data_IF_566908641420
#
_entry.id   IF_566908641420
#
_cell.length_a   1.000
_cell.length_b   1.000
_cell.length_c   1.000
_cell.angle_alpha   90.00
_cell.angle_beta   90.00
_cell.angle_gamma   90.00
#
_symmetry.space_group_name_H-M   'P 1'
#
loop_
_entity.id
_entity.type
_entity.pdbx_description
1 polymer ?
#
# COMPACT_ATOMS: atom_id res chain seq x y z
N UNK A 1 7.65 -25.68 -20.13
CA UNK A 1 6.81 -27.05 -19.55
C UNK A 1 6.01 -26.22 -18.48
N UNK A 2 4.19 -26.83 -18.52
CA UNK A 2 3.40 -26.03 -17.64
C UNK A 2 4.40 -26.17 -15.81
N UNK A 3 4.11 -25.32 -15.63
CA UNK A 3 5.09 -25.16 -13.72
C UNK A 3 3.51 -25.34 -12.95
N UNK A 4 3.34 -26.37 -12.08
CA UNK A 4 2.59 -26.72 -11.66
C UNK A 4 2.56 -27.63 -10.32
N UNK A 5 2.49 -26.75 -8.98
CA UNK A 5 2.51 -27.20 -7.76
C UNK A 5 1.64 -26.87 -7.12
N UNK A 6 1.61 -27.53 -5.44
CA UNK A 6 0.95 -27.36 -4.43
C UNK A 6 1.78 -26.64 -3.25
N UNK A 7 1.03 -25.83 -2.66
CA UNK A 7 1.63 -25.26 -1.20
C UNK A 7 0.27 -26.23 -0.25
N UNK A 8 1.03 -26.73 1.04
CA UNK A 8 0.24 -27.56 1.89
C UNK A 8 0.18 -26.45 3.19
N UNK A 9 -0.34 -26.35 4.00
CA UNK A 9 -0.41 -25.74 5.22
C UNK A 9 -2.15 -24.84 5.72
N UNK A 10 -1.80 -24.28 6.59
CA UNK A 10 -2.84 -23.29 7.37
C UNK A 10 -3.37 -22.52 6.14
N UNK A 11 -4.02 -21.63 5.83
CA UNK A 11 -4.28 -21.18 4.64
C UNK A 11 -5.33 -20.49 5.23
N UNK A 12 -5.14 -18.21 4.63
CA UNK A 12 -6.10 -17.48 4.56
C UNK A 12 -6.62 -17.56 3.24
N UNK A 13 -7.87 -18.38 2.89
CA UNK A 13 -8.64 -18.36 1.97
C UNK A 13 -10.01 -17.91 1.76
N UNK A 14 -10.77 -16.49 0.99
CA UNK A 14 -12.33 -16.17 0.96
C UNK A 14 -12.55 -15.69 2.21
N UNK A 15 -11.41 -14.91 3.15
CA UNK A 15 -11.62 -14.56 4.11
C UNK A 15 -11.83 -15.12 5.09
N UNK A 16 -11.70 -16.31 5.22
CA UNK A 16 -11.10 -17.52 6.38
C UNK A 16 -10.01 -18.27 6.52
N UNK A 17 -9.88 -18.76 8.11
CA UNK A 17 -8.41 -19.15 8.27
C UNK A 17 -8.99 -20.78 8.28
N UNK A 18 -8.14 -22.04 7.39
CA UNK A 18 -8.10 -23.13 6.95
C UNK A 18 -7.12 -24.25 7.64
N UNK A 19 -7.28 -24.77 8.32
CA UNK A 19 -5.79 -25.36 9.17
C UNK A 19 -5.34 -26.67 8.50
N UNK A 20 -5.98 -27.13 7.57
CA UNK A 20 -5.50 -28.11 6.42
C UNK A 20 -5.81 -27.89 4.83
N UNK A 21 -4.81 -26.64 4.69
CA UNK A 21 -5.99 -25.69 3.39
C UNK A 21 -4.63 -26.55 2.47
N UNK A 22 -5.09 -26.37 1.09
CA UNK A 22 -4.15 -26.82 -0.20
C UNK A 22 -4.41 -25.30 -0.89
N UNK A 23 -3.45 -24.89 -1.52
CA UNK A 23 -3.26 -23.62 -2.83
C UNK A 23 -2.82 -24.69 -3.81
N UNK A 24 -3.63 -24.69 -5.20
CA UNK A 24 -2.59 -25.61 -6.48
C UNK A 24 -2.88 -24.40 -7.31
N UNK A 25 -1.49 -24.31 -7.69
CA UNK A 25 -0.96 -22.81 -8.88
C UNK A 25 -0.61 -24.02 -9.99
N UNK A 26 -1.35 -23.57 -11.59
CA UNK A 26 -1.06 -23.94 -12.72
C UNK A 26 -0.63 -22.64 -13.55
N UNK A 27 0.42 -22.69 -14.37
CA UNK A 27 0.61 -21.51 -15.44
C UNK A 27 0.74 -20.04 -14.60
N UNK A 28 1.14 -19.59 -13.62
CA UNK A 28 1.00 -18.72 -12.87
C UNK A 28 -0.31 -18.32 -12.18
N UNK A 29 -1.49 -19.22 -12.39
CA UNK A 29 -2.64 -18.64 -12.17
C UNK A 29 -3.35 -19.87 -10.62
N UNK A 30 -4.03 -19.58 -9.99
CA UNK A 30 -4.44 -20.39 -8.74
C UNK A 30 -5.57 -20.88 -9.42
N UNK A 31 -5.70 -22.34 -9.02
CA UNK A 31 -6.39 -23.34 -9.64
C UNK A 31 -7.39 -23.42 -8.67
N UNK A 32 -6.68 -24.00 -7.37
CA UNK A 32 -7.69 -24.15 -6.49
C UNK A 32 -7.27 -23.78 -5.05
N UNK A 33 -7.57 -23.08 -4.06
CA UNK A 33 -7.64 -22.71 -2.46
C UNK A 33 -8.86 -23.20 -1.96
N UNK A 34 -8.64 -23.63 -0.54
CA UNK A 34 -9.10 -24.17 0.16
C UNK A 34 -8.86 -25.33 1.33
N UNK A 35 -9.77 -25.96 1.59
CA UNK A 35 -9.72 -27.50 2.32
C UNK A 35 -9.45 -28.38 1.57
N UNK A 36 -7.98 -29.11 2.01
CA UNK A 36 -7.43 -30.14 1.43
C UNK A 36 -8.19 -31.26 0.69
N UNK A 37 -8.77 -31.97 1.60
CA UNK A 37 -9.61 -32.47 1.50
C UNK A 37 -11.07 -32.62 0.35
N UNK A 38 -11.24 -30.91 0.00
CA UNK A 38 -12.22 -30.44 -0.87
C UNK A 38 -10.97 -30.63 -2.43
N UNK A 39 -10.25 -30.80 -2.41
CA UNK A 39 -9.52 -30.92 -3.60
C UNK A 39 -9.37 -32.60 -4.30
N UNK A 40 -10.62 -32.76 -5.41
CA UNK A 40 -11.03 -34.21 -6.35
C UNK A 40 -9.78 -34.26 -7.07
N UNK A 41 -8.56 -33.85 -7.41
CA UNK A 41 -7.73 -34.35 -8.29
C UNK A 41 -6.32 -35.06 -7.65
N UNK A 42 -5.71 -35.85 -8.66
CA UNK A 42 -4.50 -36.11 -7.86
C UNK A 42 -3.83 -34.75 -7.64
N UNK A 43 -2.71 -34.83 -6.72
CA UNK A 43 -1.65 -33.50 -6.11
C UNK A 43 -0.98 -33.60 -7.28
N UNK A 44 -0.60 -32.01 -7.86
CA UNK A 44 0.81 -31.88 -8.52
C UNK A 44 2.30 -32.89 -8.08
N UNK A 45 3.00 -33.33 -8.73
CA UNK A 45 4.34 -33.60 -8.54
C UNK A 45 4.72 -33.36 -7.64
N UNK A 46 5.45 -31.91 -7.82
CA UNK A 46 5.96 -30.89 -6.33
C UNK A 46 4.60 -30.02 -5.42
N UNK A 47 4.91 -30.44 -4.14
CA UNK A 47 3.99 -30.25 -3.01
C UNK A 47 5.21 -29.40 -1.84
N UNK A 48 4.52 -27.80 -1.63
CA UNK A 48 5.73 -27.25 -0.98
C UNK A 48 4.86 -27.52 0.33
N UNK A 49 4.86 -28.53 1.88
CA UNK A 49 4.48 -28.03 3.05
C UNK A 49 5.09 -26.70 3.64
N UNK A 50 4.33 -25.80 4.26
CA UNK A 50 4.76 -24.42 4.88
C UNK A 50 4.92 -24.28 6.39
N UNK A 51 5.09 -25.66 6.83
CA UNK A 51 5.48 -25.67 8.25
C UNK A 51 4.04 -25.25 9.19
N UNK A 52 4.34 -24.45 10.18
CA UNK A 52 3.22 -23.84 11.44
C UNK A 52 2.56 -22.51 10.98
N UNK A 53 3.12 -21.89 10.34
CA UNK A 53 2.57 -20.65 9.55
C UNK A 53 1.17 -20.51 8.96
N UNK A 54 1.12 -19.64 8.02
CA UNK A 54 0.69 -19.23 7.12
C UNK A 54 0.65 -19.18 5.27
N UNK A 55 -0.48 -19.44 4.78
CA UNK A 55 -0.24 -19.09 3.38
C UNK A 55 -0.90 -17.76 3.42
N UNK A 56 -1.16 -17.10 2.62
CA UNK A 56 -1.98 -15.92 2.67
C UNK A 56 -1.61 -15.29 1.39
N UNK A 57 -3.02 -14.60 0.76
CA UNK A 57 -2.92 -13.93 -0.58
C UNK A 57 -1.82 -13.15 -0.71
N UNK A 58 -0.74 -12.82 -1.64
CA UNK A 58 0.16 -11.74 -1.80
C UNK A 58 0.25 -10.36 -0.72
N UNK A 59 0.19 -9.48 -0.48
CA UNK A 59 0.22 -8.48 0.33
C UNK A 59 0.46 -7.13 -1.11
N UNK A 60 -0.33 -6.58 -0.84
CA UNK A 60 -0.09 -5.04 -1.72
C UNK A 60 -0.39 -3.81 -1.10
N UNK A 61 0.95 -3.32 -1.26
CA UNK A 61 1.59 -1.80 -0.54
C UNK A 61 0.63 -0.33 -1.57
N UNK A 62 -0.07 0.14 -1.12
CA UNK A 62 -0.65 0.85 -1.82
C UNK A 62 -0.23 2.38 -1.99
N UNK A 63 1.03 2.45 -0.57
CA UNK A 63 1.47 3.30 -0.43
C UNK A 63 3.23 3.58 0.08
N UNK A 64 3.92 3.62 -0.86
CA UNK A 64 5.07 3.20 -0.18
C UNK A 64 5.98 4.36 -1.03
N UNK A 65 6.96 4.95 -0.46
CA UNK A 65 8.01 5.94 -0.77
C UNK A 65 9.58 4.95 -1.53
N UNK A 66 10.32 4.12 -0.60
CA UNK A 66 11.10 3.27 -0.68
C UNK A 66 11.79 2.45 0.24
N UNK A 67 12.53 1.55 0.57
CA UNK A 67 12.98 -0.04 1.09
C UNK A 67 14.47 -0.32 0.59
N UNK A 68 15.04 -0.42 1.75
CA UNK A 68 16.29 -1.26 1.19
C UNK A 68 17.63 -0.20 0.70
N UNK A 69 17.43 1.24 1.26
CA UNK A 69 18.18 2.08 0.97
C UNK A 69 17.72 2.49 -0.67
N UNK A 70 16.55 2.48 -1.53
CA UNK A 70 16.41 3.05 -2.61
C UNK A 70 14.78 3.70 -2.43
N UNK A 71 14.78 4.40 -2.95
CA UNK A 71 13.58 5.65 -3.16
C UNK A 71 12.81 5.20 -4.24
N UNK A 72 11.60 5.88 -4.75
CA UNK A 72 10.89 5.97 -6.04
C UNK A 72 11.48 6.64 -6.68
N UNK A 73 12.20 8.35 -5.84
CA UNK A 73 12.27 9.57 -6.10
C UNK A 73 13.71 9.44 -7.02
N UNK A 74 14.44 8.59 -7.03
CA UNK A 74 15.64 8.03 -7.29
C UNK A 74 15.51 8.23 -8.86
N UNK A 75 14.49 7.80 -9.37
CA UNK A 75 14.08 8.03 -10.89
C UNK A 75 14.96 6.77 -11.55
N UNK A 76 15.25 6.05 -11.25
CA UNK A 76 16.27 5.08 -11.70
C UNK A 76 15.74 3.51 -12.11
N UNK A 77 15.79 2.76 -13.23
CA UNK A 77 15.29 1.41 -12.90
C UNK A 77 15.70 0.45 -11.84
N UNK A 78 17.33 0.78 -11.75
CA UNK A 78 17.77 0.23 -10.40
C UNK A 78 17.21 0.24 -9.53
N UNK A 79 16.40 1.44 -8.94
CA UNK A 79 16.21 1.89 -7.93
C UNK A 79 14.73 0.70 -7.53
N UNK A 80 13.99 1.10 -8.74
CA UNK A 80 12.62 0.53 -8.75
C UNK A 80 12.82 -1.15 -8.89
N UNK A 81 13.85 -1.55 -9.61
CA UNK A 81 14.26 -3.42 -9.04
C UNK A 81 14.45 -3.61 -8.36
N UNK A 82 15.62 -2.87 -7.11
CA UNK A 82 15.84 -2.68 -5.57
C UNK A 82 14.66 -2.98 -4.78
N UNK A 83 13.90 -2.31 -4.96
CA UNK A 83 12.16 -2.12 -3.94
C UNK A 83 11.64 -3.00 -4.53
N UNK A 84 11.69 -3.31 -5.57
CA UNK A 84 10.89 -4.63 -5.99
C UNK A 84 11.27 -5.97 -5.02
N UNK A 85 12.37 -6.38 -5.34
CA UNK A 85 13.35 -7.40 -4.97
C UNK A 85 13.23 -7.07 -3.41
N UNK A 86 13.00 -6.48 -2.67
CA UNK A 86 13.24 -5.90 -1.24
C UNK A 86 12.13 -5.91 -0.84
N UNK A 87 10.79 -5.41 -1.40
CA UNK A 87 9.49 -5.90 -1.02
C UNK A 87 9.08 -7.51 -0.75
N UNK A 88 9.43 -8.15 -1.98
CA UNK A 88 8.99 -9.74 -1.80
C UNK A 88 9.27 -10.27 -0.99
N UNK A 89 10.57 -9.28 0.01
CA UNK A 89 11.10 -10.14 1.30
C UNK A 89 10.02 -10.01 2.85
N UNK A 90 9.29 -9.19 2.12
CA UNK A 90 8.01 -8.78 3.25
C UNK A 90 7.04 -9.10 3.00
N UNK A 91 6.35 -10.21 1.53
CA UNK A 91 4.94 -10.64 1.46
C UNK A 91 4.34 -9.72 0.37
N UNK A 92 5.20 -8.62 -0.37
CA UNK A 92 4.58 -7.64 -0.86
C UNK A 92 4.93 -8.44 -2.29
N UNK A 93 3.43 -8.38 -3.16
CA UNK A 93 3.66 -8.97 -4.63
C UNK A 93 3.09 -8.14 -5.71
N UNK A 94 2.72 -6.90 -5.11
CA UNK A 94 1.96 -5.75 -5.81
C UNK A 94 2.37 -4.31 -5.21
N UNK A 95 2.67 -2.97 -5.74
CA UNK A 95 2.76 -1.75 -4.83
C UNK A 95 2.68 -0.91 -5.86
N UNK A 96 1.97 0.26 -5.54
CA UNK A 96 1.83 1.69 -6.65
C UNK A 96 3.53 2.13 -5.69
N UNK A 97 4.24 2.72 -6.63
CA UNK A 97 5.35 3.35 -6.87
C UNK A 97 4.72 5.07 -6.19
N UNK A 98 5.37 5.50 -4.93
CA UNK A 98 4.85 6.31 -4.70
C UNK A 98 5.89 7.89 -4.77
N UNK A 99 5.64 8.78 -4.99
CA UNK A 99 6.34 10.02 -5.38
C UNK A 99 6.37 10.90 -4.29
N UNK A 100 7.27 11.50 -3.73
CA UNK A 100 7.19 13.09 -2.59
C UNK A 100 6.57 14.15 -3.15
N UNK A 101 6.06 15.59 -2.46
CA UNK A 101 6.05 16.72 -3.28
C UNK A 101 7.53 17.02 -3.67
N UNK A 102 7.84 17.26 -5.26
CA UNK A 102 9.34 17.68 -5.64
C UNK A 102 8.55 18.92 -6.97
N UNK A 103 9.85 19.51 -7.47
CA UNK A 103 9.31 20.31 -8.16
C UNK A 103 9.08 19.26 -9.60
N UNK A 104 8.23 19.67 -10.52
CA UNK A 104 8.05 19.21 -11.48
C UNK A 104 9.00 18.88 -12.95
N UNK A 105 10.19 19.37 -12.63
CA UNK A 105 11.57 18.72 -13.38
C UNK A 105 12.08 17.59 -12.52
N UNK A 106 11.84 17.11 -11.29
CA UNK A 106 11.70 16.05 -10.91
C UNK A 106 10.83 15.08 -10.84
N UNK A 107 10.02 15.52 -10.78
CA UNK A 107 8.67 14.56 -10.84
C UNK A 107 8.46 13.64 -12.26
N UNK A 108 8.81 14.59 -13.51
CA UNK A 108 8.17 14.12 -14.80
C UNK A 108 9.24 12.95 -14.82
N UNK A 109 10.35 12.34 -15.08
CA UNK A 109 11.14 11.61 -15.35
C UNK A 109 11.18 10.71 -14.49
N UNK A 110 10.74 10.53 -13.10
CA UNK A 110 10.10 9.86 -12.44
C UNK A 110 8.89 8.48 -12.59
N UNK A 111 7.79 9.94 -12.95
CA UNK A 111 6.60 9.05 -13.54
C UNK A 111 7.12 8.07 -15.29
N UNK A 112 7.94 9.16 -15.81
CA UNK A 112 8.68 8.07 -17.34
C UNK A 112 9.19 6.98 -16.65
N UNK A 113 10.51 7.26 -16.10
CA UNK A 113 10.84 5.91 -15.39
C UNK A 113 10.17 4.90 -14.97
N UNK A 114 8.76 4.74 -14.11
CA UNK A 114 7.55 4.27 -13.74
C UNK A 114 7.42 3.48 -15.07
N UNK A 115 6.79 4.23 -15.81
CA UNK A 115 6.05 3.77 -16.80
C UNK A 115 6.69 2.76 -17.52
N UNK A 116 8.05 3.18 -17.95
CA UNK A 116 8.99 2.50 -18.62
C UNK A 116 9.24 1.20 -17.84
N UNK A 117 9.75 1.18 -16.80
CA UNK A 117 10.08 -0.21 -15.82
C UNK A 117 8.75 -1.00 -15.97
N UNK A 118 7.63 -0.81 -15.61
CA UNK A 118 6.21 -1.57 -15.13
C UNK A 118 6.18 -2.20 -16.81
N UNK A 119 6.50 -2.05 -17.53
CA UNK A 119 6.07 -3.09 -18.72
C UNK A 119 7.18 -3.76 -19.22
N UNK A 120 8.50 -3.23 -18.21
CA UNK A 120 9.87 -4.57 -19.21
C UNK A 120 9.64 -5.66 -17.64
N UNK A 121 8.91 -5.31 -16.56
CA UNK A 121 8.72 -6.25 -15.58
C UNK A 121 9.70 -6.13 -14.37
N UNK A 122 9.61 -6.53 -13.54
CA UNK A 122 10.62 -6.52 -12.31
C UNK A 122 10.69 -8.20 -11.79
N UNK A 123 11.90 -8.33 -10.71
CA UNK A 123 12.17 -9.59 -10.55
C UNK A 123 11.36 -9.76 -9.51
N UNK A 124 11.08 -8.80 -8.11
CA UNK A 124 10.12 -9.00 -7.12
C UNK A 124 8.59 -8.77 -7.63
N UNK A 125 8.37 -7.93 -6.49
CA UNK A 125 6.95 -6.62 -6.58
C UNK A 125 6.62 -6.94 -8.19
N UNK A 126 5.35 -6.54 -8.52
CA UNK A 126 4.83 -5.41 -9.30
C UNK A 126 4.89 -4.65 -9.01
N UNK A 127 4.95 -3.16 -10.07
CA UNK A 127 4.38 -2.19 -9.91
C UNK A 127 3.26 -2.00 -10.55
N UNK A 128 2.08 -1.88 -10.38
CA UNK A 128 0.96 -2.11 -10.72
C UNK A 128 0.25 -0.26 -10.75
N UNK A 129 0.86 0.54 -10.33
CA UNK A 129 0.95 1.95 -10.43
C UNK A 129 1.59 2.88 -10.58
N UNK A 130 1.06 4.31 -10.20
CA UNK A 130 1.74 5.52 -9.15
C UNK A 130 1.03 5.78 -8.52
N UNK A 131 1.13 6.11 -7.21
CA UNK A 131 0.47 7.11 -6.43
C UNK A 131 1.44 8.40 -6.26
N UNK A 132 1.33 9.22 -6.53
CA UNK A 132 1.33 10.98 -6.87
C UNK A 132 1.04 11.66 -5.26
N UNK A 133 1.80 11.74 -4.39
CA UNK A 133 1.93 12.27 -2.89
C UNK A 133 2.05 13.97 -3.31
N UNK A 134 1.41 14.64 -3.25
CA UNK A 134 1.66 15.95 -3.93
C UNK A 134 1.86 16.24 -5.26
N UNK A 135 1.98 17.13 -5.56
CA UNK A 135 2.83 18.66 -4.50
C UNK A 135 1.08 19.15 -4.12
N UNK A 136 0.12 18.83 -4.30
CA UNK A 136 -1.21 19.67 -4.57
C UNK A 136 -1.65 19.53 -3.04
N UNK A 137 -0.40 19.96 -1.81
CA UNK A 137 -1.15 19.55 -0.79
C UNK A 137 -0.85 20.89 0.02
N UNK A 138 -1.81 21.08 1.50
CA UNK A 138 -1.36 22.07 2.15
C UNK A 138 -0.14 22.87 2.89
N UNK A 139 0.37 23.68 2.88
CA UNK A 139 1.61 23.93 3.79
C UNK A 139 2.09 23.92 5.08
N UNK A 140 0.56 24.05 6.05
CA UNK A 140 0.17 23.70 7.07
C UNK A 140 0.15 22.13 7.51
N UNK A 141 -0.06 20.89 6.47
CA UNK A 141 -0.23 20.00 6.91
C UNK A 141 0.95 19.25 6.05
N UNK A 142 2.24 19.53 5.76
CA UNK A 142 3.08 18.94 4.78
C UNK A 142 3.85 18.20 5.34
N UNK A 143 3.55 17.40 6.84
CA UNK A 143 4.28 16.30 7.33
C UNK A 143 5.85 16.51 6.57
N UNK A 144 6.37 15.50 6.42
CA UNK A 144 7.77 15.66 5.80
C UNK A 144 7.85 15.54 4.09
N UNK A 145 6.98 16.38 3.47
CA UNK A 145 7.17 17.15 2.68
C UNK A 145 7.42 18.34 2.24
N UNK A 146 8.44 19.16 1.65
CA UNK A 146 8.98 20.06 1.51
C UNK A 146 8.25 21.36 1.37
N UNK A 147 8.28 21.93 1.39
CA UNK A 147 7.13 23.20 1.60
C UNK A 147 7.43 23.72 0.36
N UNK A 148 8.50 24.39 -0.10
CA UNK A 148 8.73 25.30 -1.47
C UNK A 148 8.86 24.08 -2.51
N UNK A 149 8.72 23.26 -2.04
CA UNK A 149 8.04 22.50 -3.28
C UNK A 149 6.26 22.25 -3.93
N UNK A 150 5.61 22.50 -2.63
CA UNK A 150 4.28 22.49 -2.56
C UNK A 150 3.85 23.47 -3.75
N UNK A 151 2.79 23.13 -4.41
CA UNK A 151 2.31 23.83 -5.69
C UNK A 151 0.58 23.72 -5.63
N UNK A 152 0.01 24.61 -6.32
CA UNK A 152 -1.53 24.17 -6.63
C UNK A 152 -2.22 23.60 -8.10
N UNK A 153 -2.79 22.79 -7.73
CA UNK A 153 -3.38 21.89 -8.71
C UNK A 153 -3.64 22.31 -10.07
N UNK A 154 -2.98 23.08 -10.72
CA UNK A 154 -3.17 23.95 -12.21
C UNK A 154 -3.78 23.01 -12.70
N UNK A 155 -4.82 22.71 -13.62
CA UNK A 155 -5.35 21.39 -14.27
C UNK A 155 -3.92 21.60 -15.61
N UNK A 156 -3.45 22.23 -15.73
CA UNK A 156 -2.51 21.97 -17.14
C UNK A 156 -1.17 20.97 -16.76
N UNK A 157 -1.15 20.77 -15.38
CA UNK A 157 -0.32 20.20 -14.91
C UNK A 157 -0.73 19.47 -14.20
N UNK A 158 -1.76 19.31 -13.94
CA UNK A 158 -2.34 17.64 -13.23
C UNK A 158 -2.12 16.76 -14.80
N UNK A 159 -2.60 17.29 -15.73
CA UNK A 159 -2.75 16.65 -16.97
C UNK A 159 -1.52 16.34 -17.56
N UNK A 160 -0.61 17.09 -17.45
CA UNK A 160 1.09 17.00 -17.76
C UNK A 160 1.13 16.00 -17.38
N UNK A 161 0.91 15.86 -16.18
CA UNK A 161 1.98 14.28 -15.24
C UNK A 161 0.97 13.32 -15.44
N UNK A 162 -0.40 13.43 -15.56
CA UNK A 162 -1.37 12.26 -15.67
C UNK A 162 -0.77 11.49 -16.83
N UNK A 163 -0.54 12.37 -18.35
CA UNK A 163 -0.05 11.75 -19.74
C UNK A 163 0.90 10.98 -19.23
N UNK A 164 2.29 11.62 -18.38
CA UNK A 164 3.49 10.84 -18.38
C UNK A 164 3.05 9.88 -17.98
N UNK A 165 2.28 9.68 -16.91
CA UNK A 165 2.02 8.43 -16.37
C UNK A 165 1.38 6.95 -16.58
N UNK A 166 1.34 7.43 -18.26
CA UNK A 166 0.69 6.34 -19.40
C UNK A 166 -0.13 5.17 -19.19
N UNK A 167 -1.16 6.03 -17.62
CA UNK A 167 -2.55 5.07 -17.14
C UNK A 167 -1.72 4.46 -16.33
N UNK A 168 -0.72 4.63 -15.59
CA UNK A 168 -0.10 4.00 -14.18
C UNK A 168 -0.27 4.82 -12.97
N UNK A 169 -1.20 6.08 -13.40
CA UNK A 169 -1.45 7.15 -12.00
C UNK A 169 -2.87 6.51 -11.70
N UNK A 170 -2.83 5.99 -10.53
CA UNK A 170 -3.96 5.17 -9.86
C UNK A 170 -4.22 6.28 -8.82
N UNK A 171 -3.83 6.45 -8.03
CA UNK A 171 -3.81 7.48 -6.90
C UNK A 171 -3.07 8.69 -6.99
N UNK A 172 -4.13 9.76 -6.39
CA UNK A 172 -3.41 11.11 -6.75
C UNK A 172 -3.78 11.93 -4.96
N UNK A 173 -2.66 12.08 -3.87
CA UNK A 173 -2.99 12.43 -2.50
C UNK A 173 -3.32 14.21 -3.06
N UNK A 174 -3.97 14.70 -2.71
CA UNK A 174 -4.11 16.02 -3.09
C UNK A 174 -4.88 16.58 -1.42
N UNK A 175 -4.93 18.35 -1.33
CA UNK A 175 -5.34 18.94 -0.08
C UNK A 175 -6.40 19.46 -1.17
N UNK A 176 -7.98 18.83 -0.73
CA UNK A 176 -9.45 19.74 -1.16
C UNK A 176 -9.28 21.32 -1.02
N UNK A 177 -8.79 21.27 0.39
CA UNK A 177 -9.43 22.88 0.42
C UNK A 177 -8.46 23.83 -0.25
N UNK A 178 -6.94 23.65 -1.00
CA UNK A 178 -6.69 24.64 -1.79
C UNK A 178 -7.30 24.85 -3.05
N UNK A 179 -6.77 26.27 -3.29
CA UNK A 179 -7.21 26.63 -4.98
C UNK A 179 -7.24 25.39 -5.57
N UNK A 180 -8.05 25.59 -6.44
CA UNK A 180 -8.40 24.87 -8.07
C UNK A 180 -8.10 23.28 -7.56
N UNK A 181 -8.12 23.10 -6.58
CA UNK A 181 -8.46 21.51 -6.07
C UNK A 181 -9.41 20.79 -6.66
N UNK A 182 -10.53 21.13 -6.51
CA UNK A 182 -12.02 20.96 -6.82
C UNK A 182 -12.10 20.44 -8.02
N UNK A 183 -11.28 21.00 -9.22
CA UNK A 183 -11.66 21.28 -10.36
C UNK A 183 -10.71 19.95 -10.85
N UNK A 184 -9.25 20.26 -10.62
CA UNK A 184 -8.61 19.16 -10.58
C UNK A 184 -9.30 17.62 -10.20
N UNK A 185 -9.40 17.85 -8.56
CA UNK A 185 -10.47 16.47 -8.33
C UNK A 185 -11.36 15.62 -9.74
N UNK A 186 -12.44 16.59 -10.12
CA UNK A 186 -13.49 16.46 -10.64
C UNK A 186 -12.70 15.81 -12.37
N UNK A 187 -11.54 16.55 -12.92
CA UNK A 187 -11.17 15.95 -13.55
C UNK A 187 -10.42 14.77 -13.17
N UNK A 188 -9.65 14.58 -12.35
CA UNK A 188 -9.05 12.89 -12.16
C UNK A 188 -10.40 11.90 -12.26
N UNK A 189 -11.21 11.63 -11.59
CA UNK A 189 -11.82 11.18 -11.44
C UNK A 189 -12.59 10.64 -12.95
N UNK A 190 -12.79 11.95 -13.50
CA UNK A 190 -13.42 11.35 -15.35
C UNK A 190 -12.12 10.60 -15.79
N UNK A 191 -10.49 10.56 -15.57
CA UNK A 191 -9.69 9.81 -16.06
C UNK A 191 -9.51 8.28 -14.97
N UNK A 192 -10.70 7.97 -14.22
CA UNK A 192 -10.59 6.74 -13.42
C UNK A 192 -9.31 6.82 -12.31
N UNK A 193 -8.83 8.11 -12.22
CA UNK A 193 -8.24 7.90 -11.04
C UNK A 193 -8.52 8.45 -9.50
N UNK A 194 -8.20 7.93 -8.25
CA UNK A 194 -8.37 7.57 -7.35
C UNK A 194 -7.60 8.87 -6.85
N UNK A 195 -8.84 9.85 -6.27
CA UNK A 195 -8.60 10.70 -5.72
C UNK A 195 -8.36 10.84 -3.93
N UNK A 196 -7.55 10.83 -3.45
CA UNK A 196 -7.38 10.56 -2.35
C UNK A 196 -7.02 12.01 -1.23
N UNK A 197 -7.76 12.12 -0.39
CA UNK A 197 -7.71 13.09 0.58
C UNK A 197 -6.30 13.06 1.59
N UNK A 198 -5.46 13.92 1.51
CA UNK A 198 -4.20 14.00 2.60
C UNK A 198 -3.62 15.19 2.49
N UNK A 199 -2.84 15.23 3.95
CA UNK A 199 -1.75 16.46 3.99
C UNK A 199 -2.31 17.59 3.87
N UNK A 200 -4.11 17.91 4.68
CA UNK A 200 -5.06 18.57 4.32
C UNK A 200 -5.35 19.49 5.83
N UNK A 201 -5.20 20.65 5.36
CA UNK A 201 -6.41 21.61 6.91
C UNK A 201 -7.88 21.23 6.55
N UNK A 202 -8.45 20.96 5.58
CA UNK A 202 -9.76 21.40 5.04
C UNK A 202 -10.78 20.95 6.63
N UNK A 203 -11.92 21.50 6.66
CA UNK A 203 -12.90 21.29 7.51
C UNK A 203 -13.78 20.11 7.09
N UNK A 204 -14.94 19.78 8.13
CA UNK A 204 -15.63 18.32 7.71
C UNK A 204 -16.28 19.15 6.26
N UNK A 205 -16.84 20.01 6.21
CA UNK A 205 -18.07 20.47 5.02
C UNK A 205 -17.02 20.89 3.77
N UNK A 206 -15.86 21.17 4.11
CA UNK A 206 -15.17 20.94 2.47
C UNK A 206 -14.49 19.65 2.36
N UNK A 207 -14.28 18.41 3.22
CA UNK A 207 -14.01 17.25 3.11
C UNK A 207 -15.28 16.99 2.49
N UNK A 208 -16.33 16.95 2.36
CA UNK A 208 -17.78 16.79 2.15
C UNK A 208 -17.92 16.98 0.58
N UNK A 209 -17.51 18.12 0.18
CA UNK A 209 -17.52 19.04 -0.54
C UNK A 209 -16.69 18.33 -1.71
N UNK A 210 -15.45 18.05 -1.65
CA UNK A 210 -14.38 16.99 -1.79
C UNK A 210 -15.09 15.92 -2.83
N UNK A 211 -15.44 15.16 -1.63
CA UNK A 211 -16.09 13.71 -1.81
C UNK A 211 -17.27 13.88 -2.63
N UNK A 212 -18.20 14.43 -2.90
CA UNK A 212 -19.15 15.17 -4.09
C UNK A 212 -18.55 15.47 -5.37
N UNK A 213 -17.46 16.56 -5.30
CA UNK A 213 -16.72 16.68 -6.29
C UNK A 213 -16.05 15.09 -6.89
N UNK A 214 -15.56 13.97 -6.32
CA UNK A 214 -14.54 12.85 -6.63
C UNK A 214 -13.46 12.35 -5.43
N UNK A 215 -13.21 12.82 -4.56
CA UNK A 215 -12.74 12.42 -3.35
C UNK A 215 -13.22 11.02 -3.26
N UNK A 216 -12.57 9.75 -3.08
CA UNK A 216 -13.00 8.41 -2.62
C UNK A 216 -11.78 7.63 -1.98
N UNK A 217 -11.04 8.55 -1.55
CA UNK A 217 -10.35 7.76 -0.51
C UNK A 217 -9.37 8.73 0.23
N UNK A 218 -9.01 8.29 2.04
CA UNK A 218 -8.11 9.31 2.74
C UNK A 218 -6.63 8.56 2.69
N UNK A 219 -5.34 9.19 2.49
CA UNK A 219 -4.19 9.36 2.90
C UNK A 219 -4.25 8.55 4.20
N UNK A 220 -3.19 8.15 4.44
CA UNK A 220 -2.55 7.80 5.75
C UNK A 220 -3.49 8.17 6.99
N UNK A 221 -4.82 7.69 7.30
CA UNK A 221 -5.91 8.71 8.41
C UNK A 221 -4.90 8.93 9.53
N UNK A 222 -5.82 10.04 9.66
CA UNK A 222 -5.07 10.93 11.10
C UNK A 222 -3.41 11.89 11.27
N UNK A 223 -2.96 11.48 10.14
CA UNK A 223 -1.43 11.61 9.78
C UNK A 223 -1.44 12.84 8.98
N UNK A 224 -1.42 13.92 9.17
CA UNK A 224 -0.96 15.42 8.61
C UNK A 224 -2.78 15.69 8.01
N UNK A 225 -3.58 15.35 9.14
CA UNK A 225 -4.59 15.99 8.70
C UNK A 225 -5.81 16.73 10.48
N UNK A 226 -6.63 17.56 9.50
CA UNK A 226 -7.16 17.61 10.85
C UNK A 226 -8.22 17.04 11.63
N UNK A 227 -7.73 17.24 13.35
CA UNK A 227 -8.07 16.02 14.07
C UNK A 227 -9.54 15.42 14.40
N UNK A 228 -10.18 14.77 14.63
CA UNK A 228 -11.75 14.56 15.26
C UNK A 228 -12.10 15.26 16.19
N UNK A 229 -13.10 16.79 16.12
CA UNK A 229 -13.56 16.99 17.48
C UNK A 229 -15.18 17.35 17.40
N UNK A 230 -15.98 16.80 18.51
CA UNK A 230 -17.16 16.85 18.62
C UNK A 230 -17.42 17.98 18.04
N UNK A 231 -17.51 18.93 17.71
CA UNK A 231 -18.43 20.29 17.09
C UNK A 231 -17.59 20.51 15.60
N UNK A 232 -16.73 19.91 15.46
CA UNK A 232 -15.74 20.32 14.23
C UNK A 232 -14.98 19.53 13.63
N UNK A 233 -15.76 18.31 13.20
CA UNK A 233 -14.92 16.69 13.29
C UNK A 233 -13.53 16.43 12.66
N UNK A 234 -13.50 17.62 11.26
CA UNK A 234 -12.04 17.89 10.79
C UNK A 234 -12.03 16.85 9.22
N UNK A 235 -10.99 16.26 9.13
CA UNK A 235 -10.90 15.01 7.81
C UNK A 235 -11.04 14.29 8.09
N UNK A 236 -10.63 13.65 9.70
CA UNK A 236 -10.66 12.48 10.02
C UNK A 236 -12.14 12.16 10.84
N UNK A 237 -12.59 13.09 10.57
CA UNK A 237 -14.42 12.77 11.14
C UNK A 237 -14.94 12.61 9.80
N UNK A 238 -14.66 13.09 8.72
CA UNK A 238 -14.99 13.37 7.54
C UNK A 238 -14.80 11.49 7.13
N UNK A 239 -13.51 11.29 7.37
CA UNK A 239 -12.77 10.12 7.06
C UNK A 239 -14.21 8.76 7.57
N UNK A 240 -13.95 9.04 9.04
CA UNK A 240 -14.43 8.35 9.75
C UNK A 240 -16.88 7.89 9.06
N UNK A 241 -17.26 9.03 9.12
CA UNK A 241 -18.39 9.31 8.62
C UNK A 241 -18.27 8.81 7.62
N UNK A 242 -17.90 8.75 6.14
CA UNK A 242 -18.22 8.18 4.59
C UNK A 242 -17.73 6.91 5.06
N UNK A 243 -18.50 6.10 5.85
CA UNK A 243 -17.68 4.46 6.19
C UNK A 243 -17.64 3.86 4.85
N UNK A 244 -18.16 4.39 3.98
CA UNK A 244 -18.43 3.82 2.88
C UNK A 244 -17.09 4.14 1.60
N UNK A 245 -16.73 5.65 2.04
CA UNK A 245 -15.20 5.51 1.26
C UNK A 245 -14.04 4.63 1.60
N UNK A 246 -12.70 4.27 1.45
CA UNK A 246 -11.80 3.76 1.92
C UNK A 246 -10.91 4.68 2.33
N UNK A 247 -10.04 4.38 3.45
CA UNK A 247 -8.69 4.50 4.03
C UNK A 247 -7.56 4.34 4.29
N UNK A 248 -6.32 4.81 3.81
CA UNK A 248 -5.48 3.94 4.37
C UNK A 248 -5.12 3.87 6.16
N UNK A 249 -4.07 3.44 6.52
CA UNK A 249 -3.85 3.37 8.06
C UNK A 249 -2.36 2.55 8.14
N UNK A 250 -1.72 3.58 8.50
CA UNK A 250 -0.21 3.03 8.94
C UNK A 250 -0.18 2.45 10.35
N UNK A 251 -0.36 1.08 10.22
CA UNK A 251 -0.11 0.02 11.43
C UNK A 251 1.27 -0.14 12.35
N UNK A 252 2.05 0.64 12.52
CA UNK A 252 3.20 0.47 12.96
C UNK A 252 2.96 0.77 14.81
N UNK A 253 1.87 1.61 15.65
CA UNK A 253 2.18 1.42 16.95
C UNK A 253 2.25 2.72 17.13
N UNK A 254 3.28 3.78 16.41
CA UNK A 254 3.55 4.93 16.59
C UNK A 254 3.07 6.08 15.88
N UNK A 255 2.67 5.85 14.35
CA UNK A 255 2.03 6.67 13.89
C UNK A 255 0.50 6.90 14.55
N UNK A 256 -0.16 5.61 14.72
CA UNK A 256 -1.60 5.74 15.09
C UNK A 256 -1.38 5.32 16.51
N UNK A 257 -2.01 5.35 17.37
CA UNK A 257 -1.95 4.18 19.17
C UNK A 257 -3.15 3.51 18.34
N UNK A 258 -2.53 1.77 18.97
CA UNK A 258 -3.22 0.58 19.00
C UNK A 258 -4.96 0.53 18.94
N UNK A 259 -5.09 1.65 19.97
CA UNK A 259 -6.99 1.63 20.52
C UNK A 259 -7.43 2.40 19.40
N UNK A 260 -6.72 3.36 18.75
CA UNK A 260 -7.25 4.87 17.67
C UNK A 260 -7.60 3.52 16.20
N UNK A 261 -6.14 2.74 16.21
CA UNK A 261 -6.35 1.73 14.81
C UNK A 261 -7.55 0.73 15.45
N UNK A 262 -8.10 0.39 15.96
CA UNK A 262 -8.93 -0.14 16.88
C UNK A 262 -10.18 0.21 16.34
N UNK A 263 -10.66 1.53 16.84
CA UNK A 263 -11.36 2.41 16.26
C UNK A 263 -11.73 2.56 15.05
N UNK A 264 -10.86 2.93 14.11
CA UNK A 264 -11.03 3.23 13.09
C UNK A 264 -11.49 1.90 11.91
N UNK A 265 -10.42 0.56 12.59
CA UNK A 265 -10.65 -0.61 12.24
C UNK A 265 -12.79 -1.02 11.97
N UNK A 266 -12.97 -0.71 13.33
CA UNK A 266 -14.58 -0.94 13.83
C UNK A 266 -15.51 0.21 12.85
N UNK A 267 -15.11 0.92 12.31
CA UNK A 267 -15.86 1.88 11.65
C UNK A 267 -15.48 1.56 10.24
N UNK A 268 -14.65 1.22 9.52
CA UNK A 268 -14.14 1.35 8.50
C UNK A 268 -14.41 -0.42 7.83
N UNK A 269 -14.19 -0.92 8.81
CA UNK A 269 -13.99 -2.60 8.57
C UNK A 269 -12.60 -2.68 7.79
N UNK A 270 -12.59 -4.32 7.36
CA UNK A 270 -11.66 -5.04 6.58
C UNK A 270 -11.96 -3.94 5.25
N UNK A 271 -13.09 -4.11 4.29
CA UNK A 271 -13.19 -4.01 2.90
C UNK A 271 -13.10 -2.94 2.73
N UNK A 272 -12.85 -1.72 3.93
CA UNK A 272 -12.47 -0.21 3.55
C UNK A 272 -11.43 0.29 4.31
N UNK A 273 -10.28 -0.10 4.54
CA UNK A 273 -9.06 0.00 5.69
C UNK A 273 -8.12 -0.62 5.01
N UNK A 274 -6.96 0.26 4.53
CA UNK A 274 -6.17 -0.54 3.88
C UNK A 274 -5.16 -0.39 4.43
N UNK A 275 -4.50 -1.46 5.08
CA UNK A 275 -3.30 -1.22 5.31
C UNK A 275 -1.86 -0.74 4.64
N UNK A 276 -0.68 0.48 4.71
CA UNK A 276 0.25 0.91 3.83
C UNK A 276 1.46 0.96 4.35
N UNK A 277 2.65 0.74 4.34
CA UNK A 277 3.77 1.20 4.83
C UNK A 277 3.93 2.63 5.11
N UNK A 278 3.49 3.44 3.93
CA UNK A 278 4.54 4.81 4.29
C UNK A 278 6.18 4.54 4.09
N UNK A 279 6.83 3.31 3.29
CA UNK A 279 7.67 3.09 4.48
C UNK A 279 8.82 4.19 3.27
N UNK A 280 9.57 4.43 4.11
CA UNK A 280 10.91 4.80 3.48
C UNK A 280 12.26 4.17 3.26
N UNK A 281 13.13 4.57 2.51
CA UNK A 281 14.37 3.69 2.10
C UNK A 281 15.16 3.39 3.26
N UNK A 282 14.83 3.95 4.63
CA UNK A 282 15.84 3.63 5.70
C UNK A 282 14.55 1.94 6.13
N UNK A 283 13.44 1.42 5.57
CA UNK A 283 12.77 0.40 5.84
C UNK A 283 13.92 -0.69 5.62
N UNK A 284 14.06 -2.01 6.64
CA UNK A 284 14.88 -2.50 6.22
C UNK A 284 16.64 -2.64 6.71
N UNK A 285 16.94 -1.69 6.89
CA UNK A 285 18.33 -1.49 7.13
C UNK A 285 18.70 -0.77 8.66
N UNK A 286 17.90 -0.76 8.83
CA UNK A 286 18.01 -0.71 10.73
C UNK A 286 18.15 1.05 11.17
N UNK A 287 18.65 1.28 12.84
CA UNK A 287 18.95 2.92 12.84
C UNK A 287 20.10 3.46 12.14
N UNK A 288 19.83 4.62 11.51
CA UNK A 288 20.86 5.53 10.57
C UNK A 288 20.32 6.59 10.39
N UNK A 289 21.18 7.33 9.49
CA UNK A 289 21.15 8.57 8.84
C UNK A 289 20.16 8.30 7.60
N UNK A 290 19.29 9.24 7.10
CA UNK A 290 18.85 8.60 5.85
C UNK A 290 18.10 9.76 4.94
N UNK A 291 17.79 9.68 3.59
CA UNK A 291 17.55 11.05 3.07
C UNK A 291 15.59 10.27 2.61
N UNK A 292 14.75 11.37 2.90
CA UNK A 292 13.45 11.10 2.33
C UNK A 292 13.10 12.95 1.70
N UNK A 293 13.00 12.58 0.05
CA UNK A 293 12.15 13.98 -0.53
C UNK A 293 13.45 14.86 -0.25
N UNK A 294 14.70 14.57 -0.02
CA UNK A 294 15.84 15.39 -0.48
C UNK A 294 15.92 16.20 1.17
N UNK A 295 15.61 15.36 2.49
CA UNK A 295 15.55 15.97 3.74
C UNK A 295 16.39 14.75 4.51
N UNK A 296 16.99 15.35 5.32
CA UNK A 296 17.53 14.22 6.40
C UNK A 296 16.61 13.21 7.27
N UNK A 297 16.74 12.32 7.06
CA UNK A 297 15.69 11.52 7.96
C UNK A 297 16.30 10.68 9.31
N UNK A 298 16.64 11.06 10.62
CA UNK A 298 17.43 9.96 11.54
C UNK A 298 16.35 9.04 11.65
N UNK A 299 16.75 7.75 11.59
CA UNK A 299 15.61 6.18 12.48
C UNK A 299 16.38 6.21 13.81
N UNK A 300 15.52 6.07 14.87
CA UNK A 300 15.98 5.50 15.95
C UNK A 300 14.74 5.08 17.15
N UNK A 301 15.14 3.89 17.56
CA UNK A 301 13.77 3.04 18.59
C UNK A 301 12.67 3.05 17.04
N UNK A 302 12.53 2.72 16.05
CA UNK A 302 11.88 2.37 15.12
C UNK A 302 11.17 3.45 14.67
N UNK A 303 11.66 4.90 14.91
CA UNK A 303 11.00 5.75 14.37
C UNK A 303 11.90 6.51 13.19
N UNK A 304 11.38 7.13 12.21
CA UNK A 304 11.94 8.31 11.49
C UNK A 304 11.33 9.46 11.31
N UNK A 305 12.38 10.24 11.67
CA UNK A 305 12.14 11.89 12.26
C UNK A 305 13.23 12.38 11.35
N UNK A 306 12.13 13.72 11.11
CA UNK A 306 13.40 15.26 11.01
C UNK A 306 13.79 15.91 11.88
N UNK A 307 14.50 16.61 12.00
CA UNK A 307 15.67 17.27 12.91
C UNK A 307 14.72 18.28 13.79
N UNK A 308 13.18 18.67 13.21
CA UNK A 308 12.34 19.35 14.13
C UNK A 308 11.03 17.56 14.97
N UNK A 309 11.50 16.98 14.53
CA UNK A 309 10.89 15.59 15.31
C UNK A 309 9.39 15.09 14.69
N UNK A 310 8.88 15.56 13.62
CA UNK A 310 7.87 15.25 12.70
C UNK A 310 8.31 14.01 12.22
N UNK A 311 7.47 12.81 12.06
CA UNK A 311 7.40 11.70 11.55
C UNK A 311 7.42 11.93 10.09
N UNK A 312 8.81 10.91 9.51
CA UNK A 312 9.20 11.29 7.81
C UNK A 312 9.14 9.79 6.91
N UNK A 313 8.04 9.22 6.94
CA UNK A 313 7.43 7.97 6.85
C UNK A 313 7.48 6.89 7.79
N UNK A 314 7.49 5.87 7.30
CA UNK A 314 7.61 4.94 8.12
C UNK A 314 9.31 4.07 8.03
N UNK A 315 9.24 2.84 8.86
CA UNK A 315 10.04 2.10 8.57
C UNK A 315 9.21 0.70 8.64
N UNK A 316 8.43 0.89 8.60
CA UNK A 316 6.80 -0.29 8.29
C UNK A 316 7.08 -1.20 7.01
N UNK A 317 6.75 -2.83 7.32
CA UNK A 317 6.65 -3.44 6.50
C UNK A 317 5.24 -4.23 6.58
N UNK A 318 4.55 -4.50 5.12
CA UNK A 318 3.28 -5.17 5.63
C UNK A 318 3.09 -6.71 6.38
N UNK A 319 3.94 -7.31 6.19
CA UNK A 319 4.19 -8.30 6.95
C UNK A 319 3.71 -7.73 8.60
N UNK A 320 4.85 -7.06 9.18
CA UNK A 320 4.62 -6.41 10.56
C UNK A 320 3.27 -5.52 10.42
N UNK A 321 2.81 -4.70 9.44
CA UNK A 321 1.76 -3.95 9.66
C UNK A 321 0.48 -5.16 10.20
N UNK A 322 0.04 -6.37 9.62
CA UNK A 322 -0.80 -7.52 9.53
C UNK A 322 -0.48 -7.93 11.34
N UNK A 323 0.58 -8.33 11.35
CA UNK A 323 1.16 -8.76 13.04
C UNK A 323 0.61 -7.69 14.07
N UNK A 324 0.74 -6.62 13.46
CA UNK A 324 0.59 -5.58 14.36
C UNK A 324 -1.06 -5.04 14.72
N UNK A 325 -1.93 -5.26 13.64
CA UNK A 325 -3.45 -5.44 13.55
C UNK A 325 -4.01 -6.44 14.44
N UNK A 326 -3.58 -7.59 14.35
CA UNK A 326 -3.68 -9.03 14.98
C UNK A 326 -3.10 -8.61 16.59
N UNK A 327 -1.67 -8.63 17.20
CA UNK A 327 -1.07 -8.16 18.47
C UNK A 327 -1.19 -7.13 19.07
N UNK A 328 -1.23 -5.68 18.41
CA UNK A 328 -2.02 -4.87 19.34
C UNK A 328 -3.26 -4.28 19.52
N UNK A 329 -4.36 -4.49 18.32
CA UNK A 329 -5.17 -3.71 18.15
C UNK A 329 -6.56 -5.13 18.10
N UNK A 330 -6.00 -6.43 18.03
CA UNK A 330 -7.00 -7.58 18.25
C UNK A 330 -7.71 -7.72 17.66
N UNK A 331 -7.59 -7.35 15.67
CA UNK A 331 -8.43 -8.07 14.38
C UNK A 331 -7.97 -9.26 14.62
N UNK A 332 -8.91 -10.13 14.00
CA UNK A 332 -9.12 -11.62 13.39
C UNK A 332 -7.90 -11.52 12.21
N UNK A 333 -6.77 -12.69 12.24
CA UNK A 333 -5.84 -12.42 11.28
C UNK A 333 -6.39 -12.43 9.87
N UNK A 334 -7.80 -13.54 9.29
CA UNK A 334 -8.13 -13.52 7.95
C UNK A 334 -8.24 -11.69 7.94
N UNK A 335 -9.15 -10.89 8.28
CA UNK A 335 -9.16 -9.64 8.29
C UNK A 335 -7.96 -8.34 8.38
N UNK A 336 -7.32 -9.07 9.27
CA UNK A 336 -5.72 -8.26 8.65
C UNK A 336 -5.43 -8.62 7.70
N UNK A 337 -5.25 -9.74 6.90
CA UNK A 337 -4.68 -10.44 5.90
C UNK A 337 -5.09 -9.37 4.75
N UNK A 338 -6.75 -9.55 5.02
CA UNK A 338 -7.38 -8.87 3.67
C UNK A 338 -7.34 -7.44 3.64
N UNK A 339 -6.96 -6.40 4.84
CA UNK A 339 -6.82 -4.95 4.57
C UNK A 339 -5.31 -4.97 3.90
N UNK A 340 -4.58 -6.03 4.14
CA UNK A 340 -3.12 -6.19 3.37
C UNK A 340 -3.27 -6.60 2.11
N UNK A 341 -4.30 -6.94 1.34
CA UNK A 341 -4.24 -7.69 0.36
C UNK A 341 -5.41 -7.12 -0.79
N UNK A 342 -6.69 -8.10 -0.54
CA UNK A 342 -7.73 -7.99 -1.16
C UNK A 342 -8.30 -6.26 -0.93
N UNK A 343 -8.14 -5.49 0.29
CA UNK A 343 -8.45 -4.39 0.16
C UNK A 343 -8.25 -3.12 -0.60
N UNK A 344 -6.80 -3.13 -0.42
CA UNK A 344 -5.56 -2.13 -1.64
C UNK A 344 -6.01 -2.75 -2.79
N UNK A 345 -5.97 -3.77 -3.08
CA UNK A 345 -6.18 -4.82 -4.34
C UNK A 345 -7.83 -4.10 -5.06
N UNK A 346 -8.67 -3.98 -4.26
CA UNK A 346 -10.13 -4.15 -4.97
C UNK A 346 -10.02 -2.12 -5.02
N UNK A 347 -9.49 -1.74 -4.31
CA UNK A 347 -9.76 0.17 -4.42
C UNK A 347 -8.82 0.25 -5.33
N UNK A 348 -7.90 -0.50 -5.92
CA UNK A 348 -6.93 -0.09 -6.98
C UNK A 348 -7.21 -0.77 -8.28
N UNK A 349 -8.60 -1.58 -7.94
CA UNK A 349 -9.23 -2.29 -9.05
C UNK A 349 -9.15 -3.08 -9.90
N UNK A 350 -8.25 -4.09 -9.05
CA UNK A 350 -7.24 -5.25 -9.58
C UNK A 350 -8.08 -6.52 -8.09
N UNK A 351 -9.00 -6.06 -7.44
CA UNK A 351 -9.69 -7.18 -6.59
C UNK A 351 -10.65 -8.51 -7.02
N UNK A 352 -10.36 -8.39 -8.22
CA UNK A 352 -10.64 -9.77 -9.42
C UNK A 352 -9.86 -10.84 -9.72
N UNK A 353 -8.34 -10.13 -9.83
CA UNK A 353 -7.41 -10.85 -10.06
C UNK A 353 -6.68 -11.26 -9.01
N UNK A 354 -6.22 -10.40 -7.97
CA UNK A 354 -5.18 -10.60 -6.70
C UNK A 354 -5.94 -9.75 -5.32
N UNK A 355 -5.12 -10.23 -4.48
CA UNK A 355 -5.40 -10.09 -2.79
C UNK A 355 -6.67 -11.42 -2.48
N UNK A 356 -6.65 -12.84 -2.90
CA UNK A 356 -7.27 -13.59 -2.76
C UNK A 356 -6.48 -15.08 -3.23
N UNK A 357 -6.56 -15.73 -2.44
CA UNK A 357 -6.66 -17.25 -2.44
C UNK A 357 -7.83 -17.63 -3.42
N UNK A 358 -7.95 -17.97 -4.54
CA UNK A 358 -9.41 -18.38 -5.10
C UNK A 358 -9.30 -18.94 -6.58
N UNK A 359 -9.77 -19.98 -7.11
CA UNK A 359 -9.30 -19.76 -8.37
C UNK A 359 -10.00 -18.74 -9.96
N UNK A 360 -8.67 -18.86 -10.19
CA UNK A 360 -8.38 -17.76 -11.32
C UNK A 360 -7.58 -16.70 -11.19
N UNK A 361 -7.71 -16.40 -9.92
CA UNK A 361 -6.72 -15.59 -9.29
C UNK A 361 -5.24 -15.33 -9.46
N UNK A 362 -4.38 -14.33 -9.95
CA UNK A 362 -2.83 -14.43 -10.00
C UNK A 362 -2.32 -14.90 -8.89
N UNK A 363 -1.83 -16.24 -9.30
CA UNK A 363 -0.62 -16.79 -8.06
C UNK A 363 0.12 -15.86 -7.13
N UNK A 364 -0.10 -14.89 -6.65
CA UNK A 364 0.23 -14.10 -5.66
C UNK A 364 0.19 -14.51 -4.57
N UNK A 365 0.96 -14.88 -3.41
CA UNK A 365 1.06 -15.99 -2.26
C UNK A 365 2.49 -15.06 -1.36
N UNK A 366 1.71 -15.27 -0.35
CA UNK A 366 2.76 -14.77 0.48
C UNK A 366 2.99 -16.02 1.95
N UNK A 367 3.90 -16.41 1.88
CA UNK A 367 3.95 -17.39 3.20
C UNK A 367 4.59 -16.87 4.73
N UNK A 368 4.06 -17.37 5.84
CA UNK A 368 3.76 -16.01 6.48
C UNK A 368 4.63 -17.59 7.96
N UNK A 369 5.30 -17.48 8.75
CA UNK A 369 5.56 -17.92 9.90
C UNK A 369 4.39 -17.84 10.98
N UNK A 370 4.90 -18.28 11.98
CA UNK A 370 3.97 -17.94 13.60
C UNK A 370 4.31 -16.36 14.16
N UNK A 371 5.00 -15.40 13.94
CA UNK A 371 5.66 -14.27 13.94
C UNK A 371 6.03 -13.57 12.91
N UNK A 372 4.70 -13.82 11.76
CA UNK A 372 3.98 -13.06 10.45
C UNK A 372 5.50 -12.52 9.99
N UNK A 373 6.96 -13.47 10.34
CA UNK A 373 8.05 -13.17 9.27
C UNK A 373 8.05 -14.00 8.43
N UNK A 374 7.81 -13.39 6.98
CA UNK A 374 8.17 -13.86 5.01
C UNK A 374 9.31 -15.17 5.12
N UNK A 375 8.25 -16.66 5.02
CA UNK A 375 9.27 -17.62 4.67
C UNK A 375 9.40 -17.71 3.00
N UNK A 376 8.34 -17.44 2.23
CA UNK A 376 8.55 -17.28 0.87
C UNK A 376 7.06 -16.33 0.26
N UNK A 377 7.67 -16.04 -1.17
CA UNK A 377 6.77 -15.00 -1.95
C UNK A 377 6.93 -15.32 -3.27
N UNK A 378 5.66 -15.71 -3.54
CA UNK A 378 5.15 -15.99 -5.08
C UNK A 378 4.56 -14.53 -5.65
N UNK A 379 5.05 -14.17 -7.05
CA UNK A 379 4.72 -13.54 -7.87
C UNK A 379 4.20 -14.56 -9.07
N UNK A 380 2.85 -14.38 -9.41
CA UNK A 380 3.17 -14.66 -10.56
C UNK A 380 2.85 -16.16 -10.72
N UNK A 381 2.66 -17.03 -9.81
CA UNK A 381 3.04 -18.40 -9.33
C UNK A 381 4.58 -18.45 -9.61
N UNK A 382 6.06 -17.66 -9.54
CA UNK A 382 6.76 -18.03 -9.71
C UNK A 382 7.18 -17.46 -8.11
N UNK A 383 8.02 -18.38 -7.43
CA UNK A 383 9.00 -17.68 -6.29
C UNK A 383 10.23 -17.09 -6.32
N UNK A 384 9.37 -15.40 -5.81
CA UNK A 384 10.95 -14.44 -6.29
C UNK A 384 11.38 -14.53 -5.05
N UNK A 385 11.47 -14.83 -3.89
CA UNK A 385 11.81 -14.71 -2.08
C UNK A 385 11.51 -16.46 -1.43
N UNK A 386 12.80 -16.94 -1.28
CA UNK A 386 12.71 -17.89 0.40
C UNK A 386 13.88 -17.72 1.11
N UNK A 387 12.72 -17.65 2.09
CA UNK A 387 14.39 -17.43 3.54
C UNK A 387 15.46 -18.53 3.80
N UNK A 388 16.33 -18.20 3.79
CA UNK A 388 17.55 -18.95 3.84
C UNK A 388 17.24 -19.58 5.15
N UNK A 389 17.57 -21.19 5.28
CA UNK A 389 17.23 -21.43 6.49
C UNK A 389 18.42 -20.94 7.18
#
# INVERSE_FOLDING_TARGET
>A
MKQEYALKGKIIAEGQAIADGLVVVADGTIVYAGDAAGYAKPLPTEVVATGTGWICPGFVDMHMHGIDGHDTMDGTPESLQAISTALARYGVTSFLATTMTAPYEELEPVLENIAQVSRQGLLGAQVIGIHLEGPWINPRYKGAQKEENIALPKLEAVQRLYELAQGLMKVVTIAPEQPEALEAIAWLKEQGVIVSAGHTGATFAQAAEAVDAGVRHFTHCFNAMTGLHHREPGVVGAAMYHEHLSTELIADGIHVHPAVMRILYRVKTAERLALVSDSMRAAALGEGTYDLGGQEVRVRENQAKLADGTLAGSILTLNRAVGNMVTLSGVPLPEAVEMASHTPASILGYGERKGRLAAGYDADIAVLDENFDVVMTFVAGKNVYARSN
#
